data_IF_444374759981
#
_entry.id   IF_444374759981
#
_cell.length_a   1.000
_cell.length_b   1.000
_cell.length_c   1.000
_cell.angle_alpha   90.00
_cell.angle_beta   90.00
_cell.angle_gamma   90.00
#
_symmetry.space_group_name_H-M   'P 1'
#
loop_
_entity.id
_entity.type
_entity.pdbx_description
1 polymer ?
#
# COMPACT_ATOMS: atom_id res chain seq x y z
N UNK A 1 15.70 56.33 19.26
CA UNK A 1 15.77 54.90 18.19
C UNK A 1 14.43 54.27 18.02
N UNK A 2 13.60 54.44 17.47
CA UNK A 2 12.15 54.07 17.11
C UNK A 2 11.71 52.78 16.90
N UNK A 3 11.31 51.75 17.13
CA UNK A 3 11.21 50.57 17.06
C UNK A 3 9.96 50.36 16.33
N UNK A 4 9.39 50.09 15.27
CA UNK A 4 8.25 50.51 14.13
C UNK A 4 7.47 49.12 14.13
N UNK A 5 6.27 48.87 14.90
CA UNK A 5 5.92 47.22 14.71
C UNK A 5 5.59 46.62 13.72
N UNK A 6 5.68 45.20 13.66
CA UNK A 6 5.98 44.32 12.73
C UNK A 6 4.67 43.92 12.13
N UNK A 7 3.86 43.72 13.04
CA UNK A 7 2.80 43.08 13.21
C UNK A 7 1.55 43.56 12.24
N UNK A 8 1.78 44.78 11.37
CA UNK A 8 0.45 44.75 10.58
C UNK A 8 0.74 43.76 9.19
N UNK A 9 2.01 43.34 8.65
CA UNK A 9 2.45 42.58 7.54
C UNK A 9 1.33 40.85 7.58
N UNK A 10 1.82 40.38 9.31
CA UNK A 10 1.23 39.03 9.74
C UNK A 10 -0.46 38.92 9.31
N UNK A 11 -1.36 40.09 9.55
CA UNK A 11 -2.70 40.01 9.44
C UNK A 11 -2.97 40.28 8.54
N UNK A 12 -2.59 40.77 7.51
CA UNK A 12 -3.05 40.98 6.20
C UNK A 12 -2.80 39.94 5.12
N UNK A 13 -1.44 38.87 5.37
CA UNK A 13 -1.43 37.42 5.04
C UNK A 13 -2.40 36.69 5.36
N UNK A 14 -2.80 36.59 6.69
CA UNK A 14 -3.74 36.04 7.17
C UNK A 14 -5.22 35.81 6.64
N UNK A 15 -5.45 37.57 6.77
CA UNK A 15 -7.00 38.08 5.70
C UNK A 15 -6.66 37.68 4.30
N UNK A 16 -5.99 37.55 2.91
CA UNK A 16 -6.14 37.23 2.16
C UNK A 16 -5.86 35.95 2.14
N UNK A 17 -5.28 35.35 3.12
CA UNK A 17 -5.59 33.72 3.06
C UNK A 17 -6.42 33.12 2.89
N UNK A 18 -7.03 33.67 3.83
CA UNK A 18 -8.95 33.05 4.07
C UNK A 18 -9.88 33.67 2.96
N UNK A 19 -9.50 34.82 3.08
CA UNK A 19 -10.36 34.92 1.46
C UNK A 19 -10.02 34.33 0.39
N UNK A 20 -9.27 34.46 0.15
CA UNK A 20 -8.53 33.04 -0.96
C UNK A 20 -9.21 31.77 -1.13
N UNK A 21 -9.38 30.95 0.41
CA UNK A 21 -9.87 29.54 0.61
C UNK A 21 -11.41 29.63 0.27
N UNK A 22 -12.03 31.31 1.02
CA UNK A 22 -13.36 31.30 0.76
C UNK A 22 -14.31 31.39 -0.69
N UNK A 23 -13.16 32.02 -1.45
CA UNK A 23 -12.87 32.16 -2.84
C UNK A 23 -12.96 30.76 -3.62
N UNK A 24 -11.89 30.34 -3.12
CA UNK A 24 -12.02 28.87 -4.10
C UNK A 24 -13.51 27.72 -3.14
N UNK A 25 -13.18 27.70 -2.42
CA UNK A 25 -14.71 26.74 -1.67
C UNK A 25 -15.86 27.64 -2.52
N UNK A 26 -15.90 28.58 -2.84
CA UNK A 26 -17.00 29.32 -3.11
C UNK A 26 -17.24 28.65 -5.18
N UNK A 27 -15.86 28.85 -5.34
CA UNK A 27 -15.97 27.99 -6.78
C UNK A 27 -15.81 27.06 -6.80
N UNK A 28 -15.33 25.99 -6.24
CA UNK A 28 -15.40 24.41 -5.60
C UNK A 28 -16.88 24.28 -5.92
N UNK A 29 -17.54 24.81 -4.53
CA UNK A 29 -18.92 24.74 -4.62
C UNK A 29 -20.26 24.84 -5.61
N UNK A 30 -19.67 25.66 -6.45
CA UNK A 30 -20.22 26.49 -7.77
C UNK A 30 -20.03 25.17 -9.12
N UNK A 31 -18.92 24.41 -9.20
CA UNK A 31 -18.31 23.42 -9.75
C UNK A 31 -19.51 22.24 -9.62
N UNK A 32 -19.51 21.81 -8.04
CA UNK A 32 -20.14 20.62 -8.13
C UNK A 32 -21.43 20.77 -8.29
N UNK A 33 -22.06 22.05 -8.07
CA UNK A 33 -23.48 22.13 -8.47
C UNK A 33 -24.21 21.90 -10.01
N UNK A 34 -22.73 21.91 -11.01
CA UNK A 34 -23.12 21.96 -12.25
C UNK A 34 -22.66 20.78 -12.97
N UNK A 35 -21.90 19.42 -11.95
CA UNK A 35 -20.85 18.64 -12.72
C UNK A 35 -22.13 17.47 -13.00
N UNK A 36 -22.42 17.06 -14.02
CA UNK A 36 -23.29 15.53 -14.22
C UNK A 36 -22.76 14.51 -13.29
N UNK A 37 -23.83 13.98 -12.24
CA UNK A 37 -23.79 13.04 -11.43
C UNK A 37 -22.56 11.69 -12.14
N UNK A 38 -21.53 11.22 -11.97
CA UNK A 38 -20.57 10.62 -12.15
C UNK A 38 -21.61 9.14 -12.55
N UNK A 39 -21.27 8.32 -13.38
CA UNK A 39 -21.73 6.88 -13.64
C UNK A 39 -21.51 6.29 -13.03
N UNK A 40 -22.26 5.90 -11.73
CA UNK A 40 -21.50 4.44 -11.12
C UNK A 40 -21.58 2.64 -11.76
N UNK A 41 -20.77 2.76 -12.35
CA UNK A 41 -21.04 0.90 -12.61
C UNK A 41 -20.66 -0.10 -11.91
N UNK A 42 -21.03 -1.50 -12.29
CA UNK A 42 -21.10 -2.81 -11.50
C UNK A 42 -22.20 -2.78 -10.82
N UNK A 43 -22.05 -3.36 -9.81
CA UNK A 43 -23.38 -4.44 -8.42
C UNK A 43 -22.73 -4.21 -6.92
N UNK A 44 -23.76 -3.52 -6.44
CA UNK A 44 -24.00 -4.42 -4.96
C UNK A 44 -24.59 -5.29 -4.68
N UNK A 45 -24.10 -6.48 -3.48
CA UNK A 45 -25.56 -7.73 -3.42
C UNK A 45 -25.89 -6.81 -2.34
N UNK A 46 -27.67 -7.28 -1.96
CA UNK A 46 -28.75 -6.89 -1.18
C UNK A 46 -28.18 -6.51 0.27
N UNK A 47 -28.24 -5.69 0.46
CA UNK A 47 -27.82 -5.13 2.03
C UNK A 47 -26.14 -4.41 1.72
N UNK A 48 -26.13 -4.49 0.99
CA UNK A 48 -24.30 -3.29 0.66
C UNK A 48 -25.06 -2.30 0.14
N UNK A 49 -26.01 -1.48 0.11
CA UNK A 49 -26.33 -0.45 -0.97
C UNK A 49 -25.50 0.63 -0.80
N UNK A 50 -25.22 0.67 1.01
CA UNK A 50 -24.76 2.11 1.55
C UNK A 50 -22.85 2.01 1.33
N UNK A 51 -22.57 0.67 0.27
CA UNK A 51 -21.08 1.12 0.07
C UNK A 51 -21.07 1.73 -1.30
N UNK A 52 -22.14 1.66 -2.11
CA UNK A 52 -22.55 2.68 -3.25
C UNK A 52 -22.67 3.96 -3.51
N UNK A 53 -23.63 4.02 -2.26
CA UNK A 53 -23.88 5.21 -1.68
C UNK A 53 -22.51 6.36 -1.59
N UNK A 54 -21.48 5.21 -0.70
CA UNK A 54 -20.39 6.20 -0.07
C UNK A 54 -19.29 6.40 -1.01
N UNK A 55 -19.34 5.24 -2.33
CA UNK A 55 -18.67 5.44 -3.77
C UNK A 55 -18.60 6.35 -4.62
N UNK A 56 -20.26 6.92 -4.79
CA UNK A 56 -20.86 7.78 -5.31
C UNK A 56 -20.47 9.28 -4.56
N UNK A 57 -20.45 9.33 -3.48
CA UNK A 57 -20.26 10.41 -2.27
C UNK A 57 -18.98 10.58 -2.26
N UNK A 58 -17.64 10.01 -2.90
CA UNK A 58 -16.26 9.74 -3.16
C UNK A 58 -16.37 11.38 -4.21
N UNK A 59 -17.29 11.03 -5.39
CA UNK A 59 -16.78 11.35 -6.20
C UNK A 59 -17.35 13.56 -6.46
N UNK A 60 -18.83 13.44 -5.41
CA UNK A 60 -19.32 14.92 -5.21
C UNK A 60 -18.66 15.18 -4.10
N UNK A 61 -18.23 14.60 -3.07
CA UNK A 61 -17.86 15.20 -1.68
C UNK A 61 -16.56 15.17 -1.70
N UNK A 62 -15.59 14.04 -2.17
CA UNK A 62 -14.24 13.96 -1.56
C UNK A 62 -12.92 14.30 -3.08
N UNK A 63 -13.69 14.73 -3.79
CA UNK A 63 -13.07 15.04 -5.07
C UNK A 63 -12.23 13.94 -5.77
N UNK A 64 -13.00 12.27 -5.68
CA UNK A 64 -12.61 11.30 -6.71
C UNK A 64 -12.25 11.72 -8.10
N UNK A 65 -11.72 11.25 -8.96
CA UNK A 65 -11.26 11.44 -10.20
C UNK A 65 -12.02 10.29 -11.04
N UNK A 66 -11.33 8.97 -10.74
CA UNK A 66 -11.44 7.78 -11.03
C UNK A 66 -11.07 6.68 -10.53
N UNK A 67 -11.77 5.49 -9.66
CA UNK A 67 -11.96 4.52 -8.58
C UNK A 67 -12.57 3.41 -9.33
N UNK A 68 -11.67 2.53 -8.62
CA UNK A 68 -12.64 0.48 -8.51
C UNK A 68 -12.58 0.37 -6.84
N UNK A 69 -13.79 -0.03 -6.33
CA UNK A 69 -13.72 -0.87 -5.56
C UNK A 69 -14.37 -2.13 -5.36
N UNK A 70 -13.79 -3.34 -4.64
CA UNK A 70 -14.24 -4.43 -4.64
C UNK A 70 -14.44 -5.40 -3.23
N UNK A 71 -15.07 -6.25 -2.96
CA UNK A 71 -15.50 -6.47 -1.39
C UNK A 71 -15.77 -8.16 -2.06
N UNK A 72 -15.10 -9.35 -1.55
CA UNK A 72 -15.44 -10.93 -1.05
C UNK A 72 -16.37 -10.18 0.50
N UNK A 73 -17.02 -10.89 1.07
CA UNK A 73 -17.47 -11.07 2.50
C UNK A 73 -17.76 -12.91 2.13
N UNK A 74 -17.71 -13.65 3.03
CA UNK A 74 -17.08 -15.29 3.22
C UNK A 74 -17.05 -16.00 1.68
N UNK A 75 -16.12 -15.41 0.93
CA UNK A 75 -15.80 -16.20 -0.58
C UNK A 75 -16.39 -15.51 -1.41
N UNK A 76 -17.76 -14.95 -1.11
CA UNK A 76 -18.82 -14.44 -3.01
C UNK A 76 -18.17 -12.97 -2.80
N UNK A 77 -18.09 -12.32 -4.15
CA UNK A 77 -18.13 -11.10 -4.12
C UNK A 77 -19.54 -10.31 -4.31
N UNK A 78 -19.07 -9.24 -3.47
CA UNK A 78 -20.67 -8.46 -2.78
C UNK A 78 -20.57 -7.29 -3.15
N UNK A 79 -19.53 -6.79 -3.23
CA UNK A 79 -19.59 -5.23 -4.46
C UNK A 79 -18.40 -5.26 -5.34
N UNK A 80 -18.88 -4.88 -6.17
CA UNK A 80 -17.55 -4.55 -7.43
C UNK A 80 -18.55 -3.13 -8.32
N UNK A 81 -17.24 -2.20 -8.06
CA UNK A 81 -18.15 -1.08 -8.36
C UNK A 81 -16.49 -0.16 -9.01
N UNK A 82 -16.79 0.52 -10.37
CA UNK A 82 -15.99 1.47 -10.56
C UNK A 82 -16.59 2.59 -11.63
N UNK A 83 -15.91 3.83 -11.76
CA UNK A 83 -16.30 5.07 -12.36
C UNK A 83 -15.72 6.10 -12.19
N UNK A 84 -15.95 7.26 -12.61
CA UNK A 84 -15.18 8.37 -13.14
C UNK A 84 -14.11 8.58 -14.32
N UNK A 85 -13.25 9.04 -14.45
CA UNK A 85 -12.37 8.92 -15.30
C UNK A 85 -11.38 8.05 -15.53
N UNK A 86 -10.81 7.25 -16.17
CA UNK A 86 -9.14 6.14 -15.96
C UNK A 86 -8.04 7.96 -16.41
N UNK A 87 -8.64 8.81 -17.31
CA UNK A 87 -7.11 9.44 -17.57
C UNK A 87 -7.95 10.81 -17.71
N UNK A 88 -7.38 11.66 -17.04
CA UNK A 88 -8.09 13.13 -16.54
C UNK A 88 -7.36 13.85 -17.90
N UNK A 89 -6.49 13.48 -18.07
CA UNK A 89 -6.19 14.78 -19.28
C UNK A 89 -6.90 14.36 -20.28
N UNK A 90 -7.32 13.08 -21.25
CA UNK A 90 -8.21 12.80 -22.29
C UNK A 90 -9.75 13.07 -22.12
N UNK A 91 -10.30 12.76 -20.81
CA UNK A 91 -11.94 12.48 -20.23
C UNK A 91 -11.56 10.52 -20.55
N UNK A 92 -11.35 10.50 -20.95
CA UNK A 92 -11.22 8.38 -20.81
C UNK A 92 -11.97 8.07 -19.91
N UNK A 93 -12.95 7.17 -19.89
CA UNK A 93 -13.81 6.45 -18.49
C UNK A 93 -12.58 5.42 -17.95
N UNK A 94 -13.31 5.33 -16.77
CA UNK A 94 -12.84 4.10 -15.75
C UNK A 94 -13.57 3.07 -16.41
N UNK A 95 -13.15 2.28 -16.84
CA UNK A 95 -13.56 0.71 -17.49
C UNK A 95 -13.35 -0.47 -16.17
N UNK A 96 -14.24 -1.34 -16.38
CA UNK A 96 -14.12 -2.80 -15.57
C UNK A 96 -12.55 -3.09 -14.98
N UNK A 97 -11.72 -3.48 -16.70
CA UNK A 97 -10.88 -4.19 -16.37
C UNK A 97 -9.34 -3.03 -16.07
N UNK A 98 -9.77 -1.23 -16.25
CA UNK A 98 -9.07 -0.92 -15.73
C UNK A 98 -8.06 -0.64 -14.70
N UNK A 99 -6.71 -0.66 -14.65
CA UNK A 99 -6.21 -0.93 -13.79
C UNK A 99 -4.83 0.35 -13.48
N UNK A 100 -4.08 0.34 -12.16
CA UNK A 100 -3.64 1.50 -11.94
C UNK A 100 -2.55 1.03 -10.98
N UNK A 101 -1.78 1.68 -10.70
CA UNK A 101 -0.66 1.72 -9.94
C UNK A 101 -0.60 1.67 -8.41
N UNK A 102 -0.85 0.52 -7.60
CA UNK A 102 -1.19 0.77 -5.98
C UNK A 102 0.35 1.05 -5.11
N UNK A 103 1.47 1.40 -5.31
CA UNK A 103 2.34 1.84 -4.81
C UNK A 103 2.38 0.87 -3.59
N UNK A 104 2.40 0.69 -2.22
CA UNK A 104 2.74 0.06 -1.02
C UNK A 104 1.29 -0.48 -0.95
N UNK A 105 0.53 -0.93 -1.47
CA UNK A 105 -0.31 -1.75 -1.26
C UNK A 105 -0.02 -3.07 -2.31
N UNK A 106 1.39 -3.07 -2.48
CA UNK A 106 1.54 -4.11 -3.43
C UNK A 106 2.34 -5.19 -2.28
N UNK A 107 2.96 -4.54 -1.22
CA UNK A 107 4.09 -5.26 -0.23
C UNK A 107 2.92 -6.63 0.45
N UNK A 108 1.56 -5.86 0.46
CA UNK A 108 0.68 -7.23 0.65
C UNK A 108 0.80 -8.46 -0.20
N UNK A 109 0.80 -7.82 -1.50
CA UNK A 109 0.92 -9.25 -2.52
C UNK A 109 2.31 -9.65 -2.02
N UNK A 110 2.78 -9.36 -2.32
CA UNK A 110 4.73 -9.35 -1.77
C UNK A 110 4.79 -10.53 -0.59
N UNK A 111 4.11 -10.43 0.17
CA UNK A 111 3.85 -10.92 1.83
C UNK A 111 3.37 -12.11 1.41
N UNK A 112 2.45 -12.36 0.73
CA UNK A 112 1.27 -13.12 -0.06
C UNK A 112 2.39 -14.12 -0.36
N UNK A 113 3.55 -14.07 -1.45
CA UNK A 113 4.48 -14.56 -1.80
C UNK A 113 5.31 -16.06 -0.49
N UNK A 114 5.36 -15.13 0.26
CA UNK A 114 6.08 -15.61 1.27
C UNK A 114 5.28 -16.32 2.50
N UNK A 115 4.10 -16.02 2.54
CA UNK A 115 3.28 -16.81 3.46
C UNK A 115 2.59 -18.22 2.06
N UNK A 116 3.14 -18.27 1.33
CA UNK A 116 2.96 -19.47 0.66
C UNK A 116 4.04 -20.59 0.57
N UNK A 117 5.18 -19.70 0.70
CA UNK A 117 6.24 -20.34 0.91
C UNK A 117 6.48 -20.80 2.27
N UNK A 118 6.33 -20.27 3.16
CA UNK A 118 6.35 -20.92 4.38
C UNK A 118 4.87 -22.06 4.92
N UNK A 119 4.20 -22.12 4.27
CA UNK A 119 2.93 -22.61 3.90
C UNK A 119 3.44 -24.05 3.17
N UNK A 120 4.42 -23.75 2.59
CA UNK A 120 5.04 -25.18 1.35
C UNK A 120 5.89 -25.57 2.62
N UNK A 121 6.56 -24.82 3.60
CA UNK A 121 7.31 -25.33 4.65
C UNK A 121 9.39 -25.11 4.24
N UNK A 122 9.15 -23.94 3.13
CA UNK A 122 10.38 -23.60 2.64
C UNK A 122 11.32 -22.02 3.53
N UNK A 123 9.86 -21.65 4.68
CA UNK A 123 10.37 -20.67 5.05
C UNK A 123 9.57 -20.92 6.88
N UNK A 124 10.79 -20.26 7.55
CA UNK A 124 10.37 -19.98 8.75
C UNK A 124 10.58 -18.78 9.39
N UNK A 125 9.86 -18.13 9.30
CA UNK A 125 9.66 -16.61 10.23
C UNK A 125 10.60 -16.29 11.36
N UNK A 126 10.50 -17.49 11.79
CA UNK A 126 11.54 -17.57 13.17
C UNK A 126 13.22 -17.92 13.06
N UNK A 127 13.06 -18.05 11.84
CA UNK A 127 14.58 -18.86 11.62
C UNK A 127 15.68 -17.59 11.02
N UNK A 128 16.78 -17.37 10.77
CA UNK A 128 17.51 -16.37 10.66
C UNK A 128 17.47 -16.26 8.88
N UNK A 129 17.71 -14.60 8.52
CA UNK A 129 17.61 -14.62 7.29
C UNK A 129 18.93 -15.25 6.72
N UNK A 130 20.21 -15.29 7.39
CA UNK A 130 21.23 -16.03 6.77
C UNK A 130 21.46 -17.40 6.96
N UNK A 131 20.41 -17.90 7.33
CA UNK A 131 20.27 -19.74 7.29
C UNK A 131 19.54 -19.63 5.40
N UNK A 132 18.92 -19.05 5.08
CA UNK A 132 18.29 -18.99 3.52
C UNK A 132 19.71 -17.87 2.53
N UNK A 133 19.81 -16.91 3.32
CA UNK A 133 21.12 -16.31 2.82
C UNK A 133 21.99 -16.27 3.29
N UNK A 134 23.63 -16.74 3.07
CA UNK A 134 24.25 -16.65 3.83
C UNK A 134 25.07 -15.57 3.51
N UNK A 135 25.21 -14.80 2.61
CA UNK A 135 26.10 -13.60 2.10
C UNK A 135 25.43 -12.46 2.93
N UNK A 136 24.50 -12.44 3.73
CA UNK A 136 23.57 -11.67 4.36
C UNK A 136 24.07 -11.55 5.55
N UNK A 137 24.77 -12.47 5.85
CA UNK A 137 25.15 -12.98 7.57
C UNK A 137 26.83 -11.68 7.40
N UNK A 138 26.72 -10.50 7.47
CA UNK A 138 27.73 -9.27 7.32
C UNK A 138 27.59 -8.37 8.07
N UNK A 139 28.12 -7.34 8.15
CA UNK A 139 27.83 -5.96 8.89
C UNK A 139 26.72 -5.59 9.88
N UNK A 140 26.73 -6.67 10.97
CA UNK A 140 25.74 -6.61 12.25
C UNK A 140 24.64 -7.31 11.73
N UNK A 141 24.37 -7.89 10.66
CA UNK A 141 23.24 -8.62 10.33
C UNK A 141 23.01 -10.17 10.88
N UNK A 142 23.60 -10.81 11.16
CA UNK A 142 24.23 -12.24 11.77
C UNK A 142 23.03 -12.96 12.52
N UNK A 143 22.58 -12.07 12.81
CA UNK A 143 21.24 -12.44 13.93
C UNK A 143 19.90 -11.92 13.62
N UNK A 144 19.57 -11.23 12.69
CA UNK A 144 18.57 -10.63 12.23
C UNK A 144 17.28 -12.23 11.45
N UNK A 145 16.17 -12.27 12.35
CA UNK A 145 15.00 -13.09 11.92
C UNK A 145 14.50 -12.54 10.20
N UNK A 146 14.03 -13.41 9.96
CA UNK A 146 12.80 -13.46 8.78
C UNK A 146 11.78 -12.30 9.36
N UNK A 147 11.12 -12.66 10.46
CA UNK A 147 10.12 -11.70 10.96
C UNK A 147 10.81 -10.77 11.47
N UNK A 148 11.72 -10.05 11.75
CA UNK A 148 12.46 -9.31 11.85
C UNK A 148 12.55 -7.72 10.79
N UNK A 149 12.69 -8.63 9.96
CA UNK A 149 13.32 -8.27 8.26
C UNK A 149 11.39 -7.76 7.90
N UNK A 150 10.73 -8.85 8.08
CA UNK A 150 9.19 -8.13 7.38
C UNK A 150 8.58 -7.58 8.52
N UNK A 151 8.53 -7.32 9.61
CA UNK A 151 8.29 -6.34 10.29
C UNK A 151 8.91 -4.58 10.12
N UNK A 152 9.73 -4.66 9.35
CA UNK A 152 10.93 -3.32 9.45
C UNK A 152 11.27 -3.12 10.51
N UNK A 153 12.18 -4.20 11.42
CA UNK A 153 12.96 -4.20 12.26
C UNK A 153 14.24 -4.05 12.42
N UNK A 154 14.82 -4.45 10.83
CA UNK A 154 16.29 -4.91 10.14
C UNK A 154 17.01 -3.50 10.46
N UNK A 155 16.47 -2.07 10.32
CA UNK A 155 16.65 -1.02 9.99
C UNK A 155 17.56 -0.87 8.64
N UNK A 156 17.21 -1.58 7.54
CA UNK A 156 17.79 -1.82 6.39
C UNK A 156 16.41 -1.23 5.13
N UNK A 157 16.15 0.51 5.96
CA UNK A 157 15.08 1.10 5.01
C UNK A 157 15.68 1.64 3.82
N UNK A 158 17.10 1.79 3.68
CA UNK A 158 17.83 2.77 2.70
C UNK A 158 19.18 1.78 2.47
N UNK A 159 19.25 2.43 1.17
CA UNK A 159 20.85 1.56 0.19
C UNK A 159 21.77 2.81 0.05
N UNK A 160 22.92 2.67 0.52
CA UNK A 160 24.02 3.70 0.48
C UNK A 160 24.84 3.53 -1.46
N UNK A 161 24.13 2.77 -1.68
CA UNK A 161 24.23 2.31 -3.37
C UNK A 161 23.09 2.77 -4.20
N UNK A 162 23.22 3.72 -5.05
CA UNK A 162 22.21 4.39 -5.98
C UNK A 162 21.28 3.10 -6.61
N UNK A 163 19.99 3.23 -6.45
CA UNK A 163 19.33 2.17 -7.41
C UNK A 163 18.76 2.78 -8.48
N UNK A 164 18.73 2.02 -9.64
CA UNK A 164 18.63 2.93 -10.78
C UNK A 164 18.00 1.14 -11.51
N UNK A 165 17.25 1.56 -12.73
CA UNK A 165 16.89 0.26 -13.90
C UNK A 165 18.20 -0.77 -14.23
N UNK A 166 19.15 -0.27 -14.14
CA UNK A 166 20.15 -1.12 -14.56
C UNK A 166 20.38 -2.35 -13.31
N UNK A 167 20.40 -1.68 -12.03
CA UNK A 167 20.32 -2.54 -11.09
C UNK A 167 19.40 -3.47 -10.67
N UNK A 168 17.92 -2.90 -10.95
CA UNK A 168 16.67 -3.58 -10.61
C UNK A 168 16.69 -4.85 -12.14
N UNK A 169 17.51 -4.91 -13.16
CA UNK A 169 17.63 -5.56 -13.78
C UNK A 169 18.13 -6.87 -13.77
N UNK A 170 19.41 -6.14 -12.80
CA UNK A 170 20.51 -7.64 -12.44
C UNK A 170 20.03 -8.02 -10.80
N UNK A 171 19.47 -9.25 -11.08
CA UNK A 171 18.78 -9.47 -9.33
C UNK A 171 20.03 -10.26 -8.61
N UNK A 172 20.90 -10.73 -9.19
CA UNK A 172 22.35 -10.88 -8.59
C UNK A 172 23.39 -9.86 -8.06
N UNK A 173 23.35 -8.50 -8.91
CA UNK A 173 24.15 -7.37 -8.33
C UNK A 173 23.57 -6.82 -7.38
N UNK A 174 21.99 -6.95 -7.91
CA UNK A 174 20.91 -6.20 -6.08
C UNK A 174 21.28 -7.39 -5.00
N UNK A 175 21.27 -8.68 -5.28
CA UNK A 175 21.34 -8.77 -3.89
C UNK A 175 22.44 -8.97 -3.05
N UNK A 176 23.87 -8.43 -4.21
CA UNK A 176 25.17 -7.98 -3.59
C UNK A 176 25.41 -6.86 -3.10
N UNK A 177 24.40 -6.28 -3.23
CA UNK A 177 24.08 -4.57 -3.21
C UNK A 177 23.66 -4.47 -1.49
N UNK A 178 22.31 -5.86 -1.39
CA UNK A 178 21.70 -5.93 -0.28
C UNK A 178 22.38 -6.68 0.65
N UNK A 179 22.76 -7.52 0.32
CA UNK A 179 23.89 -8.18 1.24
C UNK A 179 24.98 -7.49 2.24
N UNK A 180 25.71 -6.87 1.13
CA UNK A 180 26.75 -5.57 2.02
C UNK A 180 25.74 -4.41 2.70
N UNK A 181 24.82 -3.88 2.26
CA UNK A 181 24.08 -2.85 3.51
C UNK A 181 24.45 -3.20 4.54
N UNK A 182 24.68 -2.17 5.34
CA UNK A 182 24.88 -2.16 6.69
C UNK A 182 23.29 -1.07 7.41
N UNK A 183 22.81 -2.46 8.36
CA UNK A 183 21.71 -1.35 8.94
C UNK A 183 22.20 -0.19 9.89
N UNK A 184 21.17 0.47 9.80
CA UNK A 184 21.23 2.27 10.15
C UNK A 184 21.52 1.98 11.76
N UNK A 185 21.22 1.42 12.69
CA UNK A 185 21.00 1.11 14.06
C UNK A 185 21.22 -0.70 14.30
N UNK A 186 21.28 -0.72 15.40
CA UNK A 186 21.16 -2.51 16.05
C UNK A 186 19.78 -2.62 15.52
N UNK A 187 19.59 -4.22 14.50
CA UNK A 187 18.56 -4.43 14.38
C UNK A 187 17.19 -4.78 15.63
N UNK A 188 16.30 -4.70 15.79
CA UNK A 188 15.23 -5.33 16.52
C UNK A 188 15.73 -3.83 17.82
N UNK A 189 15.82 -2.90 17.89
CA UNK A 189 16.03 -2.53 18.67
C UNK A 189 14.59 -0.65 18.05
N UNK A 190 14.82 -0.93 17.39
CA UNK A 190 14.15 0.54 16.55
C UNK A 190 13.19 -0.17 15.25
N UNK A 191 11.80 0.24 14.67
CA UNK A 191 11.39 0.22 13.97
C UNK A 191 11.13 0.84 12.91
N UNK A 192 11.12 1.04 11.32
CA UNK A 192 11.73 2.12 10.39
C UNK A 192 11.12 1.54 9.53
N UNK A 193 10.12 2.23 8.58
CA UNK A 193 9.34 1.74 7.57
C UNK A 193 10.19 1.33 5.72
N UNK A 194 10.74 0.28 5.87
CA UNK A 194 11.49 -0.55 4.44
C UNK A 194 10.27 0.18 3.24
N UNK A 195 10.25 1.59 3.00
CA UNK A 195 9.28 2.16 1.74
C UNK A 195 9.81 1.33 0.89
N UNK A 196 10.81 1.28 0.43
CA UNK A 196 11.16 0.50 -1.40
C UNK A 196 11.76 -0.50 -0.93
N UNK A 197 13.10 -0.84 0.03
CA UNK A 197 13.97 -1.56 -0.08
C UNK A 197 13.51 -2.95 0.60
N UNK A 198 12.15 -3.43 1.19
CA UNK A 198 11.72 -4.78 2.25
C UNK A 198 11.29 -5.32 0.89
N UNK A 199 10.84 -4.77 -0.61
CA UNK A 199 10.10 -6.04 -1.57
C UNK A 199 11.56 -6.38 -2.14
N UNK A 200 12.84 -5.49 -2.07
CA UNK A 200 14.22 -6.56 -2.77
C UNK A 200 14.52 -7.66 -1.55
N UNK A 201 14.72 -7.38 -0.25
CA UNK A 201 14.73 -8.46 0.53
C UNK A 201 14.23 -9.47 0.25
N UNK A 202 12.73 -9.11 0.31
CA UNK A 202 11.54 -10.65 0.44
C UNK A 202 11.88 -11.26 -1.00
N UNK A 203 11.82 -10.38 -2.07
CA UNK A 203 12.18 -10.80 -3.50
C UNK A 203 13.79 -11.83 -3.58
N UNK A 204 14.80 -11.22 -2.93
CA UNK A 204 15.93 -11.95 -2.90
C UNK A 204 15.75 -13.03 -1.46
N UNK A 205 14.85 -13.38 -0.62
CA UNK A 205 14.93 -14.45 0.51
C UNK A 205 13.99 -15.60 -0.14
N UNK A 206 12.95 -15.11 -1.34
CA UNK A 206 12.13 -15.69 -2.18
C UNK A 206 12.97 -16.49 -3.19
N UNK A 207 13.47 -15.73 -3.83
CA UNK A 207 14.97 -16.79 -4.40
C UNK A 207 15.54 -17.50 -4.22
N UNK A 208 16.03 -17.36 -2.75
CA UNK A 208 16.78 -18.50 -2.43
C UNK A 208 16.18 -19.32 -1.71
N UNK A 209 14.96 -19.23 -1.46
CA UNK A 209 14.22 -20.65 -0.97
C UNK A 209 13.26 -21.37 -1.82
N UNK A 210 13.07 -20.53 -2.94
CA UNK A 210 11.71 -21.41 -4.43
C UNK A 210 12.82 -22.39 -4.92
N UNK A 211 12.18 -23.74 -5.17
CA UNK A 211 13.41 -24.10 -5.83
C UNK A 211 13.37 -24.20 -7.33
N UNK A 212 12.80 -23.12 -8.37
CA UNK A 212 12.83 -22.96 -9.67
C UNK A 212 13.45 -21.48 -9.31
N UNK A 213 13.88 -20.67 -8.17
CA UNK A 213 14.96 -19.88 -8.10
C UNK A 213 13.87 -18.56 -9.00
N UNK A 214 12.91 -18.20 -9.13
CA UNK A 214 11.92 -17.56 -9.69
C UNK A 214 12.22 -15.97 -8.41
N UNK A 215 11.87 -14.77 -10.08
CA UNK A 215 12.05 -14.04 -9.35
C UNK A 215 10.64 -13.73 -8.22
N UNK A 216 10.36 -12.93 -7.12
CA UNK A 216 9.14 -12.67 -6.50
C UNK A 216 8.09 -12.03 -7.55
N UNK A 217 7.79 -11.58 -8.72
CA UNK A 217 6.85 -11.19 -9.38
C UNK A 217 6.80 -12.56 -10.52
N UNK A 218 7.81 -13.35 -11.17
CA UNK A 218 7.56 -14.69 -11.30
C UNK A 218 6.45 -15.57 -10.50
N UNK A 219 6.77 -15.58 -8.78
CA UNK A 219 6.26 -16.69 -8.08
C UNK A 219 4.82 -16.06 -7.73
N UNK A 220 4.94 -14.93 -7.75
CA UNK A 220 3.31 -14.17 -7.50
C UNK A 220 2.33 -14.81 -8.64
N UNK A 221 3.23 -14.66 -9.61
CA UNK A 221 2.35 -14.70 -11.44
C UNK A 221 2.35 -16.52 -11.44
N UNK A 222 3.15 -17.12 -11.20
CA UNK A 222 2.76 -18.44 -11.13
C UNK A 222 1.70 -18.87 -10.11
N UNK A 223 1.70 -18.51 -9.23
CA UNK A 223 1.59 -19.46 -7.78
C UNK A 223 0.40 -18.62 -6.84
N UNK A 224 0.26 -17.59 -7.50
CA UNK A 224 -0.99 -16.63 -6.53
C UNK A 224 -2.11 -16.12 -7.88
N UNK A 225 -1.33 -15.47 -8.64
CA UNK A 225 -2.52 -14.51 -9.89
C UNK A 225 -3.12 -15.72 -10.88
N UNK A 226 -2.10 -16.14 -11.29
CA UNK A 226 -2.97 -17.26 -12.57
C UNK A 226 -3.85 -18.07 -11.39
N UNK A 227 -3.64 -18.96 -10.56
CA UNK A 227 -4.47 -20.20 -10.22
C UNK A 227 -5.63 -19.48 -9.55
N UNK A 228 -5.56 -17.57 -9.32
CA UNK A 228 -6.59 -16.94 -8.74
C UNK A 228 -7.65 -16.52 -9.59
N UNK A 229 -6.97 -16.62 -11.21
CA UNK A 229 -7.36 -15.45 -12.04
C UNK A 229 -7.16 -13.99 -12.15
N UNK A 230 -6.02 -13.18 -11.19
CA UNK A 230 -5.84 -12.44 -10.78
C UNK A 230 -5.24 -11.25 -11.53
N UNK A 231 -6.17 -10.07 -12.32
CA UNK A 231 -5.46 -9.06 -13.06
C UNK A 231 -4.84 -8.44 -11.94
N UNK A 232 -3.32 -8.34 -11.52
CA UNK A 232 -2.27 -8.00 -10.73
C UNK A 232 -0.86 -8.56 -11.24
N UNK A 233 0.11 -7.49 -11.58
CA UNK A 233 1.27 -7.62 -11.67
C UNK A 233 2.05 -6.84 -10.70
N UNK A 234 3.14 -7.64 -10.24
CA UNK A 234 4.33 -7.18 -9.87
C UNK A 234 5.43 -6.91 -10.59
N UNK A 235 5.53 -7.88 -11.51
CA UNK A 235 6.45 -7.27 -12.74
C UNK A 235 5.11 -6.87 -13.58
N UNK A 236 4.76 -5.37 -14.41
CA UNK A 236 3.93 -5.49 -15.49
C UNK A 236 4.61 -6.12 -16.72
N UNK A 237 4.06 -6.70 -17.65
CA UNK A 237 4.20 -6.96 -19.04
C UNK A 237 4.36 -5.99 -20.07
N UNK A 238 4.65 -6.55 -21.02
CA UNK A 238 4.34 -5.58 -22.16
C UNK A 238 3.42 -5.96 -23.29
N UNK A 239 2.88 -6.69 -22.67
CA UNK A 239 1.14 -7.61 -23.50
C UNK A 239 -0.02 -6.22 -22.97
N UNK A 240 0.01 -6.03 -22.02
CA UNK A 240 -1.01 -5.08 -20.87
C UNK A 240 -0.57 -3.64 -21.81
N UNK A 241 -1.46 -3.30 -22.69
CA UNK A 241 -1.86 -2.04 -23.37
C UNK A 241 -2.07 -1.14 -22.19
N UNK A 242 -1.32 0.44 -22.40
CA UNK A 242 -1.00 1.31 -21.44
C UNK A 242 -2.48 2.02 -21.92
N UNK A 243 -3.64 1.77 -22.90
CA UNK A 243 -5.08 2.23 -22.31
C UNK A 243 -5.96 0.97 -21.20
N UNK A 244 -5.34 0.12 -20.90
CA UNK A 244 -5.90 -0.45 -19.57
C UNK A 244 -5.28 -0.05 -18.02
N UNK A 245 -4.15 1.14 -18.27
CA UNK A 245 -3.49 1.78 -17.66
C UNK A 245 -4.35 2.95 -17.24
N UNK A 246 -4.64 3.52 -15.82
CA UNK A 246 -5.13 4.55 -15.50
C UNK A 246 -3.54 5.84 -14.69
N UNK A 247 -3.19 6.24 -15.27
CA UNK A 247 -2.12 7.75 -15.26
C UNK A 247 -3.09 8.13 -13.95
N UNK A 248 -1.72 7.85 -12.87
CA UNK A 248 -2.46 8.41 -11.57
C UNK A 248 -1.98 10.54 -11.68
N UNK A 249 -3.16 10.98 -11.11
CA UNK A 249 -3.41 12.26 -10.55
C UNK A 249 -2.87 12.73 -9.22
N UNK A 250 -1.60 14.18 -9.42
CA UNK A 250 -1.02 14.50 -8.08
C UNK A 250 -2.20 15.14 -7.71
N UNK A 251 -1.67 15.39 -6.25
CA UNK A 251 -2.12 16.18 -5.27
C UNK A 251 -2.47 17.62 -6.21
N UNK A 252 -3.00 18.76 -5.57
CA UNK A 252 -2.66 19.85 -6.04
C UNK A 252 -1.66 20.65 -5.14
N UNK A 253 -0.54 21.49 -5.65
CA UNK A 253 -0.18 22.62 -4.83
C UNK A 253 -0.48 23.24 -3.44
N UNK A 254 -1.88 23.22 -3.29
CA UNK A 254 -2.69 23.40 -2.23
C UNK A 254 -2.78 22.62 -0.95
N UNK A 255 -3.12 21.41 -1.76
CA UNK A 255 -3.53 20.33 -0.94
C UNK A 255 -2.35 19.66 -0.36
N UNK A 256 -1.09 19.64 -1.07
CA UNK A 256 0.16 19.14 -0.28
C UNK A 256 0.40 20.01 0.59
N UNK A 257 0.26 20.98 0.36
CA UNK A 257 0.79 21.87 1.08
C UNK A 257 -0.16 22.02 2.84
N UNK A 258 -1.09 21.83 2.77
CA UNK A 258 -2.22 21.91 3.83
C UNK A 258 -2.41 20.58 4.74
N UNK A 259 -2.40 19.61 3.76
CA UNK A 259 -2.86 17.95 3.78
C UNK A 259 -1.95 17.45 4.03
N UNK A 260 -0.41 17.51 3.81
CA UNK A 260 0.39 16.58 4.91
C UNK A 260 0.52 16.72 6.36
N UNK A 261 0.77 15.94 6.98
CA UNK A 261 1.10 16.25 8.25
C UNK A 261 1.86 16.60 8.73
N UNK A 262 1.69 17.83 9.41
CA UNK A 262 2.53 18.72 10.11
C UNK A 262 3.94 18.06 10.55
N UNK A 263 4.15 17.36 11.25
CA UNK A 263 5.45 16.56 11.96
C UNK A 263 6.01 15.85 10.60
N UNK A 264 5.64 15.40 9.40
CA UNK A 264 6.72 15.01 8.56
C UNK A 264 7.18 15.94 7.40
N UNK A 265 6.65 17.29 7.69
CA UNK A 265 7.02 18.19 6.78
C UNK A 265 8.68 18.63 6.74
N UNK A 266 9.04 18.57 7.76
CA UNK A 266 10.56 18.64 7.80
C UNK A 266 11.34 17.66 7.30
N UNK A 267 10.85 16.27 7.51
CA UNK A 267 11.30 14.99 6.98
C UNK A 267 11.19 14.85 5.10
N UNK A 268 10.21 15.19 4.81
CA UNK A 268 10.15 15.42 3.33
C UNK A 268 11.36 15.80 3.02
N UNK A 269 11.58 17.47 2.90
CA UNK A 269 12.48 18.75 2.98
C UNK A 269 14.11 18.05 3.24
N UNK A 270 14.44 17.61 4.22
CA UNK A 270 15.39 17.43 4.54
C UNK A 270 16.15 15.75 3.68
N UNK A 271 16.99 15.99 3.10
CA UNK A 271 17.27 15.11 2.47
C UNK A 271 18.05 13.74 3.08
N UNK A 272 18.60 14.42 4.14
CA UNK A 272 19.09 13.23 5.31
C UNK A 272 18.16 12.51 6.12
N UNK A 273 17.21 12.83 5.98
CA UNK A 273 15.75 12.57 6.63
C UNK A 273 15.58 11.06 6.60
N UNK A 274 15.14 10.05 7.44
CA UNK A 274 14.82 8.25 7.37
C UNK A 274 14.06 8.34 6.54
N UNK A 275 12.81 9.15 6.27
CA UNK A 275 11.73 8.56 4.94
C UNK A 275 12.56 9.00 4.02
N UNK A 276 13.04 10.19 3.73
CA UNK A 276 13.52 10.98 2.32
C UNK A 276 14.58 9.82 1.85
N UNK A 277 15.59 8.68 2.58
CA UNK A 277 16.38 8.27 2.06
C UNK A 277 15.23 6.60 1.97
N UNK A 278 14.57 6.36 3.09
CA UNK A 278 13.62 5.57 2.38
C UNK A 278 12.83 5.09 1.00
N UNK A 279 12.91 6.49 0.48
CA UNK A 279 11.68 6.95 -0.78
C UNK A 279 12.48 6.97 -1.68
N UNK A 280 13.92 7.09 -1.44
CA UNK A 280 15.01 6.51 -2.56
C UNK A 280 14.46 5.63 -3.60
N UNK A 281 14.78 5.75 -4.79
CA UNK A 281 14.39 4.96 -6.27
C UNK A 281 12.32 5.58 -6.47
N UNK A 282 12.28 5.84 -5.74
CA UNK A 282 10.75 6.28 -5.65
C UNK A 282 10.21 6.80 -7.45
N UNK A 283 10.86 7.44 -8.04
CA UNK A 283 11.35 7.71 -9.24
C UNK A 283 11.60 6.48 -10.04
N UNK A 284 11.68 5.23 -9.74
CA UNK A 284 11.97 4.53 -10.93
C UNK A 284 10.41 3.80 -10.90
N UNK A 285 8.79 4.37 -10.29
CA UNK A 285 7.80 3.95 -10.74
C UNK A 285 7.89 4.76 -12.03
N UNK A 286 8.28 5.64 -12.81
CA UNK A 286 7.75 6.73 -13.83
C UNK A 286 8.87 6.21 -14.53
N UNK A 287 8.21 6.09 -16.25
CA UNK A 287 8.78 5.39 -17.28
C UNK A 287 7.78 6.96 -18.77
N UNK A 288 9.65 7.25 -18.96
CA UNK A 288 8.83 8.53 -20.01
C UNK A 288 8.31 7.82 -21.31
N UNK A 289 8.08 6.47 -21.74
CA UNK A 289 7.88 5.59 -22.76
C UNK A 289 6.28 5.01 -22.64
N UNK A 290 5.62 4.46 -21.17
CA UNK A 290 4.99 4.07 -21.18
C UNK A 290 4.14 4.91 -19.60
N UNK A 291 2.82 4.71 -19.53
CA UNK A 291 2.43 4.85 -18.16
C UNK A 291 3.18 4.32 -16.65
N UNK A 292 3.50 3.30 -16.66
CA UNK A 292 4.42 2.83 -15.72
C UNK A 292 5.52 2.05 -16.81
N UNK A 293 6.73 1.13 -15.69
CA UNK A 293 7.86 0.65 -16.11
C UNK A 293 7.17 -0.80 -16.28
N UNK A 294 8.35 -0.92 -17.61
CA UNK A 294 7.43 -2.35 -17.93
C UNK A 294 8.83 -3.40 -17.53
N UNK A 295 8.66 -5.18 -17.00
CA UNK A 295 9.37 -5.64 -17.44
C UNK A 295 10.61 -5.43 -15.70
N UNK A 296 10.15 -4.79 -15.00
CA UNK A 296 10.95 -4.41 -13.72
C UNK A 296 9.99 -4.35 -12.42
N UNK A 297 10.46 -5.11 -11.75
CA UNK A 297 9.91 -5.45 -10.29
C UNK A 297 9.75 -4.66 -9.43
N UNK A 298 9.43 -3.69 -8.99
CA UNK A 298 9.36 -3.22 -7.10
C UNK A 298 8.38 -3.24 -6.36
N UNK A 299 8.71 -5.00 -5.77
CA UNK A 299 7.81 -5.83 -5.21
C UNK A 299 7.25 -4.85 -3.67
N UNK A 300 7.98 -4.13 -3.23
CA UNK A 300 7.15 -2.97 -1.76
C UNK A 300 6.54 -1.98 -2.26
N UNK A 301 6.05 -1.48 -4.06
CA UNK A 301 5.58 -0.43 -4.42
C UNK A 301 5.08 -0.52 -5.85
N UNK A 302 5.72 -1.27 -6.68
CA UNK A 302 5.40 -1.18 -8.21
C UNK A 302 4.35 -1.84 -8.83
N UNK A 303 3.55 -2.57 -8.10
CA UNK A 303 2.03 -3.67 -8.49
C UNK A 303 1.27 -2.77 -9.04
N UNK A 304 0.67 -3.14 -10.61
CA UNK A 304 -0.13 -2.53 -10.95
C UNK A 304 -1.48 -3.53 -11.15
N UNK A 305 -2.29 -3.31 -11.04
CA UNK A 305 -3.82 -4.54 -11.03
C UNK A 305 -5.47 -3.43 -10.90
N UNK A 306 -6.07 -4.13 -10.50
CA UNK A 306 -7.53 -4.28 -10.51
C UNK A 306 -7.95 -3.70 -9.04
N UNK A 307 -8.79 -3.52 -8.86
CA UNK A 307 -9.71 -3.38 -7.12
C UNK A 307 -10.32 -4.86 -7.07
N UNK A 308 -10.50 -5.86 -7.97
CA UNK A 308 -10.95 -7.28 -8.06
C UNK A 308 -9.84 -8.02 -7.62
N UNK A 309 -8.62 -8.00 -8.14
CA UNK A 309 -7.68 -8.67 -8.25
C UNK A 309 -7.08 -8.47 -6.63
N UNK A 310 -7.09 -7.11 -6.30
CA UNK A 310 -6.72 -6.79 -4.64
C UNK A 310 -7.75 -7.69 -3.74
N UNK A 311 -8.78 -7.09 -4.28
CA UNK A 311 -9.85 -7.66 -3.15
C UNK A 311 -10.26 -9.22 -2.63
N UNK A 312 -9.63 -10.13 -3.89
CA UNK A 312 -9.61 -11.36 -4.38
C UNK A 312 -8.48 -12.13 -3.66
N UNK A 313 -7.25 -11.65 -3.87
CA UNK A 313 -6.13 -12.02 -3.43
C UNK A 313 -6.98 -12.16 -1.68
N UNK A 314 -7.04 -11.46 -1.02
CA UNK A 314 -7.01 -11.13 0.32
C UNK A 314 -8.27 -11.68 0.59
N UNK A 315 -9.10 -11.96 0.04
CA UNK A 315 -10.54 -13.03 0.33
C UNK A 315 -10.38 -14.20 1.01
N UNK A 316 -9.48 -14.81 -0.35
CA UNK A 316 -8.76 -16.35 -0.01
C UNK A 316 -7.72 -16.55 1.26
N UNK A 317 -7.12 -15.65 1.58
CA UNK A 317 -6.47 -15.52 2.76
C UNK A 317 -7.36 -15.23 4.35
N UNK A 318 -8.65 -14.36 3.88
CA UNK A 318 -9.43 -14.12 4.74
C UNK A 318 -10.66 -15.19 5.18
N UNK A 319 -10.69 -16.00 4.11
CA UNK A 319 -11.29 -17.38 4.11
C UNK A 319 -10.98 -18.40 4.01
N UNK A 320 -9.43 -18.55 4.92
CA UNK A 320 -8.79 -20.21 5.17
C UNK A 320 -7.66 -20.55 4.35
N UNK A 321 -7.74 -19.60 3.07
CA UNK A 321 -6.75 -20.13 1.80
C UNK A 321 -6.66 -21.65 1.33
N UNK A 322 -7.93 -21.98 1.23
CA UNK A 322 -7.59 -23.59 0.23
C UNK A 322 -7.54 -23.43 -0.99
N UNK A 323 -7.76 -22.49 -1.92
CA UNK A 323 -7.56 -22.26 -3.08
C UNK A 323 -5.55 -22.27 -3.20
N UNK A 324 -5.39 -21.89 -2.48
CA UNK A 324 -3.59 -21.84 -2.30
C UNK A 324 -2.61 -22.56 -1.60
N UNK A 325 -3.73 -23.73 -0.70
CA UNK A 325 -3.34 -24.85 -0.26
C UNK A 325 -2.49 -24.38 1.11
N UNK A 326 -2.85 -23.40 1.95
CA UNK A 326 -2.79 -22.67 2.78
C UNK A 326 -2.62 -23.47 3.95
N UNK A 327 -1.41 -23.78 4.83
CA UNK A 327 -1.21 -24.66 6.37
C UNK A 327 -2.42 -23.59 7.13
N UNK A 328 -3.15 -24.06 8.36
CA UNK A 328 -3.55 -23.70 9.18
C UNK A 328 -2.54 -22.63 10.37
N UNK A 329 -1.48 -22.83 10.75
CA UNK A 329 -0.45 -22.74 11.01
C UNK A 329 0.06 -21.15 10.30
N UNK A 330 0.12 -20.97 8.94
CA UNK A 330 0.34 -19.83 8.37
C UNK A 330 -0.50 -19.12 8.50
N UNK A 331 -2.02 -19.07 8.34
CA UNK A 331 -2.99 -18.24 8.94
C UNK A 331 -2.87 -17.54 9.99
N UNK A 332 -2.06 -18.88 10.80
CA UNK A 332 -2.26 -18.19 12.72
C UNK A 332 -1.01 -17.00 12.72
N UNK A 333 -0.23 -17.30 12.37
CA UNK A 333 1.14 -16.48 12.12
C UNK A 333 0.50 -15.27 11.20
N UNK A 334 0.28 -14.83 10.35
CA UNK A 334 -0.72 -13.70 9.95
C UNK A 334 -1.28 -13.15 10.63
N UNK A 335 -2.34 -13.74 11.33
CA UNK A 335 -3.51 -12.91 11.97
C UNK A 335 -3.07 -13.10 13.48
N UNK A 336 -1.82 -13.62 13.75
CA UNK A 336 -0.94 -12.79 15.30
C UNK A 336 -1.04 -11.30 15.43
N UNK A 337 -0.80 -11.06 16.58
CA UNK A 337 -0.71 -9.66 16.91
C UNK A 337 0.78 -8.93 16.43
N UNK A 338 1.32 -7.99 15.90
CA UNK A 338 2.69 -7.51 16.06
C UNK A 338 3.43 -7.35 16.95
N UNK A 339 4.87 -8.17 16.60
CA UNK A 339 5.67 -8.01 17.56
C UNK A 339 6.13 -6.53 17.93
N UNK A 340 6.21 -6.11 18.85
CA UNK A 340 7.60 -4.84 18.38
C UNK A 340 8.69 -4.53 18.67
N UNK A 341 9.53 -3.77 18.23
CA UNK A 341 10.76 -3.74 18.76
C UNK A 341 11.09 -3.24 20.29
N UNK A 342 12.50 -2.99 20.56
CA UNK A 342 12.96 -2.98 21.98
C UNK A 342 12.67 -1.36 22.16
N UNK A 343 12.27 -0.89 21.32
CA UNK A 343 11.63 0.60 21.42
C UNK A 343 9.95 1.01 21.03
N UNK A 344 9.56 -0.25 20.98
CA UNK A 344 7.80 -0.35 20.98
C UNK A 344 7.32 -0.27 19.40
N UNK A 345 6.74 0.86 18.96
CA UNK A 345 5.97 0.93 17.67
C UNK A 345 6.43 1.97 17.20
N UNK A 346 6.72 2.87 17.49
CA UNK A 346 7.03 3.84 16.90
C UNK A 346 8.26 3.76 15.77
N UNK A 347 7.64 4.62 14.78
CA UNK A 347 8.42 3.79 13.54
C UNK A 347 8.94 5.35 13.13
N UNK A 348 10.23 5.25 12.78
CA UNK A 348 11.39 6.38 12.58
C UNK A 348 11.52 7.20 11.19
N UNK A 349 10.65 6.37 10.01
CA UNK A 349 10.42 6.98 8.85
C UNK A 349 9.24 7.81 9.13
N UNK A 350 7.44 6.72 9.47
CA UNK A 350 6.65 7.57 9.23
C UNK A 350 6.49 8.73 10.47
N UNK A 351 7.37 8.75 11.46
CA UNK A 351 6.95 9.35 12.76
C UNK A 351 5.90 9.45 13.17
N UNK A 352 5.22 7.79 13.52
CA UNK A 352 4.45 7.95 14.42
C UNK A 352 3.98 6.26 14.75
N UNK A 353 3.49 5.64 15.49
CA UNK A 353 3.41 4.39 16.06
C UNK A 353 2.69 3.86 14.86
N UNK A 354 3.28 2.84 13.99
CA UNK A 354 2.59 1.45 12.88
C UNK A 354 3.11 0.38 13.76
N UNK A 355 2.03 -0.59 12.98
CA UNK A 355 2.05 -1.90 13.79
C UNK A 355 1.99 -2.83 12.43
N UNK A 356 3.21 -3.03 12.24
CA UNK A 356 3.83 -4.50 11.02
C UNK A 356 3.96 -5.74 11.56
N UNK A 357 3.26 -6.76 10.51
CA UNK A 357 4.29 -7.83 10.38
C UNK A 357 3.80 -8.73 9.61
N UNK A 358 5.03 -9.39 9.28
CA UNK A 358 5.52 -10.62 8.20
C UNK A 358 4.78 -9.78 6.96
N UNK A 359 5.63 -8.53 6.99
CA UNK A 359 5.50 -7.99 5.32
C UNK A 359 4.10 -7.17 5.45
N UNK A 360 2.99 -7.08 6.62
CA UNK A 360 1.57 -6.52 6.27
C UNK A 360 1.53 -5.10 7.09
N UNK A 361 1.01 -4.61 7.16
CA UNK A 361 0.63 -3.84 8.14
C UNK A 361 -0.80 -4.43 8.89
N UNK A 362 -1.37 -4.09 10.66
CA UNK A 362 -1.62 -4.95 11.44
C UNK A 362 -2.87 -3.26 11.62
N UNK A 363 -3.94 -3.60 11.95
CA UNK A 363 -4.60 -2.28 12.20
C UNK A 363 -4.45 -1.44 13.42
N UNK A 364 -3.97 -0.23 14.18
CA UNK A 364 -3.76 0.14 14.79
C UNK A 364 -4.58 1.28 15.38
N UNK A 365 -4.17 1.90 16.56
CA UNK A 365 -5.62 3.29 16.74
C UNK A 365 -5.09 4.46 15.74
N UNK A 366 -3.94 4.60 15.21
CA UNK A 366 -3.36 5.57 13.84
C UNK A 366 -4.36 5.33 12.45
N UNK A 367 -4.19 3.78 12.53
CA UNK A 367 -4.81 3.63 11.32
C UNK A 367 -5.80 2.39 11.12
N UNK A 368 -6.76 2.48 11.68
CA UNK A 368 -7.60 1.13 11.79
C UNK A 368 -8.59 0.39 10.55
N UNK A 369 -8.69 -0.80 10.62
CA UNK A 369 -9.23 -1.57 9.50
C UNK A 369 -9.23 -2.78 9.58
N UNK A 370 -10.62 -3.25 9.18
CA UNK A 370 -11.22 -4.87 10.04
C UNK A 370 -10.82 -4.79 11.57
N UNK A 371 -11.04 -5.79 11.79
CA UNK A 371 -11.08 -6.41 13.20
C UNK A 371 -9.17 -6.45 13.67
N UNK A 372 -8.96 -6.64 14.88
CA UNK A 372 -7.95 -6.97 15.59
C UNK A 372 -6.84 -7.85 14.78
N UNK A 373 -7.48 -8.76 14.04
CA UNK A 373 -6.97 -10.09 13.56
C UNK A 373 -6.51 -9.85 12.32
N UNK A 374 -7.36 -8.61 11.33
CA UNK A 374 -6.76 -8.10 10.32
C UNK A 374 -5.36 -7.88 10.03
N UNK A 375 -5.10 -7.64 8.51
CA UNK A 375 -3.48 -7.52 8.08
C UNK A 375 -3.77 -7.45 6.49
N UNK A 376 -3.28 -6.38 6.16
CA UNK A 376 -3.01 -6.08 4.75
C UNK A 376 -2.12 -4.72 4.27
N UNK A 377 -2.26 -3.94 3.81
CA UNK A 377 -1.09 -2.92 3.48
C UNK A 377 -1.77 -1.31 2.26
N UNK A 378 -1.45 -0.70 2.82
CA UNK A 378 -2.25 0.46 2.32
C UNK A 378 -0.77 1.08 1.49
N UNK A 379 -1.45 2.19 0.45
CA UNK A 379 -0.66 2.78 -0.73
C UNK A 379 -0.43 4.45 -0.45
N UNK A 380 0.62 4.81 -0.77
CA UNK A 380 0.53 6.08 -1.19
C UNK A 380 -0.42 7.40 -1.36
N UNK A 381 -1.32 6.50 -2.33
CA UNK A 381 -2.27 6.75 -3.57
C UNK A 381 -3.29 7.11 -3.15
N UNK A 382 -3.58 6.15 -2.01
CA UNK A 382 -4.81 5.97 -1.25
C UNK A 382 -5.55 4.85 -1.25
N UNK A 383 -4.61 3.78 -2.65
CA UNK A 383 -5.33 2.52 -2.48
C UNK A 383 -5.01 1.51 -1.38
N UNK A 384 -6.05 0.26 -0.83
CA UNK A 384 -5.77 0.22 0.14
C UNK A 384 -6.48 -1.66 -0.26
N UNK A 385 -5.46 -2.84 -0.11
CA UNK A 385 -5.94 -3.87 -0.15
C UNK A 385 -5.74 -4.61 1.53
N UNK A 386 -7.19 -5.45 2.10
CA UNK A 386 -6.80 -5.92 3.49
C UNK A 386 -7.50 -7.34 3.46
N UNK A 387 -7.31 -8.20 4.33
CA UNK A 387 -7.92 -9.30 4.70
C UNK A 387 -8.43 -9.19 6.14
N UNK A 388 -9.88 -9.33 6.54
CA UNK A 388 -10.39 -9.87 7.66
C UNK A 388 -10.43 -11.04 7.39
N UNK A 389 -10.06 -11.62 8.77
CA UNK A 389 -10.38 -13.67 9.21
C UNK A 389 -11.81 -13.31 10.37
N UNK A 390 -11.74 -12.56 10.59
CA UNK A 390 -12.65 -12.38 11.70
C UNK A 390 -14.36 -12.26 11.00
N UNK A 391 -14.46 -11.49 10.26
CA UNK A 391 -15.60 -11.21 9.26
C UNK A 391 -15.80 -11.89 8.14
N UNK A 392 -14.66 -12.62 7.88
CA UNK A 392 -14.55 -13.32 6.45
C UNK A 392 -14.42 -12.41 4.83
N UNK A 393 -14.04 -11.21 4.83
CA UNK A 393 -14.01 -9.85 4.38
C UNK A 393 -12.11 -9.94 3.46
N UNK A 394 -12.30 -9.97 2.31
CA UNK A 394 -11.17 -9.20 1.19
C UNK A 394 -11.81 -7.95 0.95
N UNK A 395 -10.99 -6.73 1.00
CA UNK A 395 -11.35 -5.69 0.32
C UNK A 395 -10.21 -5.20 -0.65
N UNK A 396 -10.74 -4.42 -1.35
CA UNK A 396 -9.43 -3.65 -2.52
C UNK A 396 -10.18 -2.55 -2.70
N UNK A 397 -9.54 -1.47 -2.70
CA UNK A 397 -9.80 0.54 -3.39
C UNK A 397 -8.74 0.76 -3.92
N UNK A 398 -8.87 0.95 -5.18
CA UNK A 398 -7.74 1.99 -5.85
C UNK A 398 -8.33 3.09 -6.67
N UNK A 399 -7.51 4.01 -6.14
CA UNK A 399 -8.58 5.51 -7.08
C UNK A 399 -7.00 5.85 -7.67
N UNK A 400 -7.38 6.30 -8.48
CA UNK A 400 -5.94 7.27 -9.85
C UNK A 400 -5.86 8.88 -8.95
N UNK A 401 -6.50 9.33 -8.03
CA UNK A 401 -6.14 10.59 -7.33
C UNK A 401 -5.04 9.95 -6.39
N UNK A 402 -4.11 10.67 -6.40
CA UNK A 402 -3.08 10.28 -5.00
C UNK A 402 -3.53 11.00 -3.87
N UNK A 403 -3.37 10.74 -2.39
CA UNK A 403 -3.67 11.38 -1.41
C UNK A 403 -2.63 12.13 -0.80
N UNK A 404 -2.63 12.75 -0.08
CA UNK A 404 -1.82 13.83 0.89
C UNK A 404 -1.54 13.15 2.32
N UNK A 405 -2.51 12.30 2.36
CA UNK A 405 -2.53 11.44 3.65
C UNK A 405 -1.78 9.79 3.54
N UNK A 406 -1.12 9.66 4.23
CA UNK A 406 -0.72 8.26 4.43
C UNK A 406 -1.51 7.47 5.55
N UNK A 407 -2.45 6.73 5.06
CA UNK A 407 -3.43 6.07 5.77
C UNK A 407 -4.29 7.14 6.15
N UNK A 408 -5.64 6.13 6.33
CA UNK A 408 -6.68 7.45 6.47
C UNK A 408 -7.30 8.24 5.56
N UNK A 409 -7.42 7.47 4.19
CA UNK A 409 -7.87 9.15 2.94
C UNK A 409 -9.46 8.69 3.16
N UNK A 410 -10.05 9.74 3.40
CA UNK A 410 -11.34 9.81 3.86
C UNK A 410 -11.97 9.18 2.56
N UNK A 411 -12.04 8.78 1.31
CA UNK A 411 -12.68 8.09 0.44
C UNK A 411 -12.57 6.77 1.02
N UNK A 412 -11.57 5.85 1.53
CA UNK A 412 -11.43 4.89 1.86
C UNK A 412 -12.39 4.81 3.24
N UNK A 413 -11.72 5.82 3.76
CA UNK A 413 -12.71 5.24 5.39
C UNK A 413 -13.88 5.64 5.22
N UNK A 414 -14.85 6.41 4.37
CA UNK A 414 -16.36 6.74 3.76
C UNK A 414 -16.43 4.83 3.76
N UNK A 415 -15.99 4.24 2.81
CA UNK A 415 -15.64 2.86 1.87
C UNK A 415 -16.34 1.84 2.99
N UNK A 416 -15.22 2.10 3.90
CA UNK A 416 -15.02 0.70 5.10
C UNK A 416 -16.46 0.92 6.29
N UNK A 417 -16.52 2.25 6.55
CA UNK A 417 -17.77 2.62 7.48
C UNK A 417 -18.72 1.89 7.14
N UNK A 418 -19.33 2.24 5.55
CA UNK A 418 -20.57 1.89 5.05
C UNK A 418 -20.19 0.08 4.90
N UNK A 419 -19.60 -0.13 4.48
CA UNK A 419 -18.91 -1.67 4.34
C UNK A 419 -19.19 -2.43 5.70
N UNK A 420 -18.82 -1.98 6.80
CA UNK A 420 -18.95 -2.52 8.06
C UNK A 420 -20.01 -2.23 9.18
N UNK A 421 -21.02 -1.40 8.69
CA UNK A 421 -22.51 -0.66 8.94
C UNK A 421 -23.09 -1.73 8.35
N UNK A 422 -23.18 -2.47 7.14
CA UNK A 422 -23.60 -4.11 6.43
C UNK A 422 -23.68 -4.99 7.34
N UNK A 423 -22.67 -4.75 7.66
CA UNK A 423 -22.05 -6.47 8.25
C UNK A 423 -22.83 -6.71 9.43
N UNK A 424 -23.72 -7.64 10.18
CA UNK A 424 -24.31 -7.35 11.53
C UNK A 424 -23.25 -7.81 12.78
N UNK A 425 -23.18 -7.10 13.67
CA UNK A 425 -21.84 -7.45 14.54
C UNK A 425 -21.92 -9.09 15.08
N UNK A 426 -20.68 -9.60 14.89
CA UNK A 426 -20.29 -10.90 15.00
C UNK A 426 -21.04 -10.78 16.31
N UNK A 427 -21.98 -11.56 16.97
CA UNK A 427 -22.29 -12.07 18.15
C UNK A 427 -21.37 -12.82 19.38
N UNK A 428 -20.75 -11.86 19.72
CA UNK A 428 -19.76 -12.50 20.95
C UNK A 428 -20.28 -14.02 21.73
N UNK A 429 -20.28 -15.05 21.12
CA UNK A 429 -19.94 -15.88 21.91
C UNK A 429 -19.36 -16.05 23.17
N UNK A 430 -19.95 -15.54 24.27
CA UNK A 430 -18.89 -16.09 25.54
C UNK A 430 -19.97 -16.64 25.63
N UNK A 431 -18.21 -17.82 25.49
CA UNK A 431 -18.49 -19.21 25.98
C UNK A 431 -16.96 -18.92 27.48
#
# INVERSE_FOLDING_TARGET
>A
MKIKPVTGALIGLTAAGAAYVLVQRRKEAASVETAKPVEIHGFVSPGYEAVREAFAENFSLRREIGAACCVYHKGDKVVDLWGGVRNKATGEPWEENTMALVYSATKGLAAMTLAVAHSRGWLDYDELVCTYWPEFAQNGKEKITVRQLLAHQAALFALDEPLDKNLLGDLDRLAEVLARQKPAWEPGARQAYHAVTLGFYEGELLRRIDPLHRSLGQFFQDEIATPLGLEFYIRLPESIPDSRLAPLVDPSLFEMLFGFPFRMTPEVWNARSNLRRALLGSELAHDEQHIYPRNLEIPAGGGVGTARALARAYAVFATGGKELRLRPETLQELTAPAVPSTHGFYDECLKAEAEFSLGFMKPNRGFPFGGPASFGAPGAGGSLGFADPETQIGYGYIPNRKSVVIGGDPRDVALRRALYSAIPAAQSHKQ
#
